data_IF_964105381161
#
_entry.id   IF_964105381161
#
_cell.length_a   1.000
_cell.length_b   1.000
_cell.length_c   1.000
_cell.angle_alpha   90.00
_cell.angle_beta   90.00
_cell.angle_gamma   90.00
#
_symmetry.space_group_name_H-M   'P 1'
#
loop_
_entity.id
_entity.type
_entity.pdbx_description
1 polymer ?
#
# COMPACT_ATOMS: atom_id res chain seq x y z
N UNK A 1 3.60 -2.32 -0.60
CA UNK A 1 3.30 -4.19 -0.31
C UNK A 1 2.50 -4.16 -1.79
N UNK A 2 3.30 -5.24 -2.52
CA UNK A 2 3.06 -5.68 -3.92
C UNK A 2 2.00 -6.37 -3.64
N UNK A 3 0.77 -6.57 -3.81
CA UNK A 3 0.11 -7.79 -3.91
C UNK A 3 0.80 -8.78 -4.96
N UNK A 4 1.57 -9.70 -4.83
CA UNK A 4 2.22 -10.45 -5.61
C UNK A 4 1.06 -11.81 -5.32
N UNK A 5 0.06 -11.75 -6.35
CA UNK A 5 -0.88 -12.89 -6.35
C UNK A 5 -0.03 -13.87 -6.69
N UNK A 6 0.28 -14.37 -5.64
CA UNK A 6 0.29 -16.07 -5.45
C UNK A 6 -0.20 -17.11 -5.58
N UNK A 7 -0.61 -16.74 -7.28
CA UNK A 7 -2.02 -17.76 -7.92
C UNK A 7 -0.93 -19.38 -7.78
N UNK A 8 -0.81 -20.21 -7.50
CA UNK A 8 -0.30 -21.31 -8.25
C UNK A 8 -0.70 -21.04 -9.59
N UNK A 9 0.61 -21.30 -10.48
CA UNK A 9 -0.08 -20.94 -11.97
C UNK A 9 -0.21 -22.52 -12.07
N UNK A 10 -2.04 -22.72 -12.54
CA UNK A 10 -2.37 -24.23 -12.82
C UNK A 10 -2.86 -23.20 -14.19
N UNK A 11 -2.21 -23.75 -15.26
CA UNK A 11 -1.98 -23.36 -16.17
C UNK A 11 -3.61 -24.27 -17.19
N UNK A 12 -4.50 -24.81 -16.25
CA UNK A 12 -5.99 -25.70 -16.82
C UNK A 12 -6.66 -23.98 -16.23
N UNK A 13 -6.43 -23.60 -15.01
CA UNK A 13 -7.54 -22.54 -14.61
C UNK A 13 -7.87 -21.31 -15.84
N UNK A 14 -6.86 -21.19 -16.65
CA UNK A 14 -7.03 -20.16 -18.12
C UNK A 14 -7.01 -20.81 -19.26
N UNK A 15 -6.83 -22.31 -19.09
CA UNK A 15 -7.49 -22.69 -20.93
C UNK A 15 -8.82 -22.48 -21.15
N UNK A 16 -8.76 -21.47 -22.34
CA UNK A 16 -10.40 -20.83 -22.83
C UNK A 16 -10.22 -19.72 -22.15
N UNK A 17 -9.50 -19.05 -21.52
CA UNK A 17 -9.86 -17.72 -21.20
C UNK A 17 -9.05 -16.79 -22.45
N UNK A 18 -10.14 -16.26 -23.15
CA UNK A 18 -9.59 -15.59 -24.24
C UNK A 18 -8.23 -14.35 -23.74
N UNK A 19 -7.00 -14.44 -24.05
CA UNK A 19 -6.42 -13.00 -24.17
C UNK A 19 -7.08 -11.75 -23.76
N UNK A 20 -5.99 -11.86 -22.44
CA UNK A 20 -6.86 -10.44 -21.87
C UNK A 20 -6.74 -8.94 -22.77
N UNK A 21 -7.43 -8.42 -23.16
CA UNK A 21 -6.97 -6.93 -24.19
C UNK A 21 -7.71 -6.24 -23.47
N UNK A 22 -6.98 -4.75 -23.89
CA UNK A 22 -7.44 -3.63 -23.35
C UNK A 22 -8.55 -3.39 -23.77
N UNK A 23 -8.88 -3.46 -25.00
CA UNK A 23 -10.47 -3.21 -25.15
C UNK A 23 -11.66 -4.13 -24.29
N UNK A 24 -11.36 -4.86 -23.85
CA UNK A 24 -11.72 -5.90 -23.33
C UNK A 24 -11.88 -5.51 -22.00
N UNK A 25 -10.84 -5.19 -20.96
CA UNK A 25 -10.96 -4.45 -19.63
C UNK A 25 -12.05 -3.43 -19.87
N UNK A 26 -11.80 -2.54 -20.88
CA UNK A 26 -12.67 -1.60 -20.73
C UNK A 26 -14.31 -1.34 -21.07
N UNK A 27 -14.23 -2.45 -22.18
CA UNK A 27 -15.78 -3.05 -21.94
C UNK A 27 -16.28 -3.29 -20.69
N UNK A 28 -15.89 -4.13 -19.66
CA UNK A 28 -16.11 -5.09 -18.65
C UNK A 28 -15.81 -3.76 -17.27
N UNK A 29 -15.56 -2.71 -17.17
CA UNK A 29 -15.50 -1.94 -16.58
C UNK A 29 -16.73 -0.78 -17.14
N UNK A 30 -17.23 -0.40 -18.06
CA UNK A 30 -17.74 0.61 -18.69
C UNK A 30 -18.74 0.44 -20.03
N UNK A 31 -19.08 -1.11 -19.99
CA UNK A 31 -19.56 -1.77 -21.15
C UNK A 31 -21.41 -1.65 -21.19
N UNK A 32 -22.00 -1.58 -22.24
CA UNK A 32 -23.35 -1.72 -22.05
C UNK A 32 -23.94 -2.96 -21.82
N UNK A 33 -22.75 -3.87 -21.52
CA UNK A 33 -23.27 -5.40 -20.36
C UNK A 33 -23.00 -5.12 -19.48
N UNK A 34 -22.15 -3.82 -18.64
CA UNK A 34 -21.87 -4.10 -17.30
C UNK A 34 -22.72 -4.14 -16.32
N UNK A 35 -22.95 -4.92 -15.46
CA UNK A 35 -23.65 -5.32 -14.43
C UNK A 35 -23.68 -3.59 -13.25
N UNK A 36 -25.13 -3.45 -13.18
CA UNK A 36 -25.46 -2.60 -12.02
C UNK A 36 -24.76 -2.85 -10.54
N UNK A 37 -24.59 -1.72 -9.88
CA UNK A 37 -23.79 -2.26 -8.01
C UNK A 37 -22.92 -2.68 -7.83
N UNK A 38 -22.07 -2.60 -8.44
CA UNK A 38 -20.31 -2.86 -8.61
C UNK A 38 -19.73 -1.62 -8.27
N UNK A 39 -18.58 -1.88 -7.72
CA UNK A 39 -17.59 -0.74 -6.82
C UNK A 39 -16.09 -1.54 -7.23
N UNK A 40 -15.63 -1.00 -7.71
CA UNK A 40 -13.89 -1.67 -8.65
C UNK A 40 -13.18 -1.00 -7.74
N UNK A 41 -12.08 -1.27 -7.25
CA UNK A 41 -10.36 -1.14 -6.83
C UNK A 41 -9.88 -1.32 -7.79
N UNK A 42 -8.70 -0.19 -7.97
CA UNK A 42 -7.28 -0.33 -8.81
C UNK A 42 -6.27 0.07 -8.54
N UNK A 43 -5.29 -0.83 -8.35
CA UNK A 43 -4.05 -0.27 -7.67
C UNK A 43 -2.71 -0.34 -8.68
N UNK A 44 -2.16 1.31 -9.01
CA UNK A 44 -0.67 0.50 -9.69
C UNK A 44 0.08 1.42 -9.00
N UNK A 45 1.74 1.37 -9.04
CA UNK A 45 2.54 1.70 -8.75
C UNK A 45 3.17 3.12 -9.79
N UNK A 46 2.62 3.03 -11.15
CA UNK A 46 3.15 3.77 -12.41
C UNK A 46 1.55 4.36 -12.80
N UNK A 47 0.81 5.56 -12.32
CA UNK A 47 0.10 6.37 -12.48
C UNK A 47 0.03 6.92 -14.13
N UNK A 48 1.51 7.24 -14.05
CA UNK A 48 1.89 7.85 -15.60
C UNK A 48 1.62 7.01 -16.65
N UNK A 49 1.75 5.47 -16.47
CA UNK A 49 1.82 4.50 -17.48
C UNK A 49 0.20 4.21 -18.20
N UNK A 50 -0.78 4.82 -17.59
CA UNK A 50 -2.25 4.08 -17.60
C UNK A 50 -2.75 4.99 -18.85
N UNK A 51 -3.40 4.41 -19.67
CA UNK A 51 -4.05 5.21 -21.04
C UNK A 51 -4.93 6.02 -20.54
N UNK A 52 -5.48 7.22 -20.77
CA UNK A 52 -6.21 8.11 -19.71
C UNK A 52 -7.78 7.92 -20.43
N UNK A 53 -8.02 6.45 -21.20
CA UNK A 53 -9.27 5.62 -21.54
C UNK A 53 -9.65 5.35 -20.59
N UNK A 54 -8.89 4.50 -19.63
CA UNK A 54 -9.17 3.76 -18.72
C UNK A 54 -9.12 4.81 -17.45
N UNK A 55 -8.73 6.13 -16.85
CA UNK A 55 -9.02 6.59 -15.86
C UNK A 55 -9.45 7.84 -16.25
N UNK A 56 -10.63 8.06 -16.94
CA UNK A 56 -11.75 8.91 -17.22
C UNK A 56 -12.59 8.75 -16.16
N UNK A 57 -13.42 9.89 -16.01
CA UNK A 57 -14.65 9.80 -14.93
C UNK A 57 -15.64 8.90 -15.78
N UNK A 58 -16.61 7.99 -14.97
CA UNK A 58 -17.31 7.10 -15.25
C UNK A 58 -16.56 5.41 -15.05
N UNK A 59 -15.17 5.28 -15.59
CA UNK A 59 -14.28 4.41 -15.30
C UNK A 59 -13.83 4.55 -13.72
N UNK A 60 -13.30 5.93 -13.22
CA UNK A 60 -12.02 5.76 -12.41
C UNK A 60 -12.76 7.29 -12.15
N UNK A 61 -13.90 7.25 -10.64
CA UNK A 61 -13.83 8.41 -10.09
C UNK A 61 -13.66 9.20 -9.20
N UNK A 62 -12.69 8.00 -8.77
CA UNK A 62 -11.85 8.93 -7.38
C UNK A 62 -10.62 8.28 -7.50
N UNK A 63 -9.72 9.20 -7.05
CA UNK A 63 -8.15 8.90 -7.61
C UNK A 63 -7.23 9.34 -6.32
N UNK A 64 -6.85 8.36 -5.41
CA UNK A 64 -6.30 8.67 -3.91
C UNK A 64 -4.30 8.49 -4.12
N UNK A 65 -3.59 9.50 -3.75
CA UNK A 65 -2.15 8.77 -3.66
C UNK A 65 -2.07 8.08 -2.10
N UNK A 66 -1.53 6.83 -2.55
CA UNK A 66 -1.22 6.12 -0.94
C UNK A 66 0.47 6.15 -1.27
N UNK A 67 1.00 7.06 -0.42
CA UNK A 67 2.49 6.94 -0.43
C UNK A 67 3.44 6.83 0.86
N UNK A 68 4.29 7.50 1.03
CA UNK A 68 5.34 7.36 2.12
C UNK A 68 4.96 7.41 3.54
N UNK A 69 5.38 7.07 4.80
CA UNK A 69 4.79 7.52 6.22
C UNK A 69 5.13 8.83 6.46
N UNK A 70 4.04 9.70 6.92
CA UNK A 70 3.93 10.54 7.32
C UNK A 70 4.35 10.70 8.82
N UNK A 71 4.61 11.63 9.45
CA UNK A 71 4.96 11.85 10.88
C UNK A 71 3.67 10.93 11.43
N UNK A 72 2.37 11.46 11.47
CA UNK A 72 1.32 10.97 11.82
C UNK A 72 1.03 9.64 12.12
N UNK A 73 1.03 8.93 10.80
CA UNK A 73 1.29 7.61 10.38
C UNK A 73 2.41 6.43 10.97
N UNK A 74 3.84 7.17 11.74
CA UNK A 74 4.80 6.79 12.29
C UNK A 74 4.25 6.29 13.87
N UNK A 75 3.48 7.41 14.14
CA UNK A 75 2.95 7.80 15.84
C UNK A 75 1.73 6.52 15.86
N UNK A 76 0.85 6.40 15.04
CA UNK A 76 -0.24 5.38 15.05
C UNK A 76 0.29 4.28 14.87
N UNK A 77 1.26 3.64 14.11
CA UNK A 77 1.76 3.27 13.90
C UNK A 77 2.58 1.99 15.21
N UNK A 78 3.48 3.10 15.88
CA UNK A 78 4.31 3.28 17.14
C UNK A 78 3.25 2.62 18.33
N UNK A 79 2.10 3.00 18.45
CA UNK A 79 0.64 2.90 19.63
C UNK A 79 0.18 1.96 19.17
N UNK A 80 0.00 1.04 17.91
CA UNK A 80 -0.73 0.19 17.74
C UNK A 80 0.15 -1.47 18.20
N UNK A 81 1.82 -1.31 17.90
CA UNK A 81 2.20 -2.16 17.91
C UNK A 81 2.49 -2.35 19.45
N UNK A 82 2.85 -1.02 20.01
CA UNK A 82 3.32 -1.02 21.78
C UNK A 82 2.04 -0.29 22.25
N UNK A 83 0.90 -1.16 22.43
CA UNK A 83 0.27 -0.10 23.09
C UNK A 83 -0.03 -0.20 24.59
N UNK A 84 -0.54 0.45 25.62
CA UNK A 84 -0.38 1.23 26.37
C UNK A 84 1.16 2.09 26.57
N UNK A 85 2.42 2.03 25.78
CA UNK A 85 3.33 2.90 25.79
C UNK A 85 3.05 4.84 26.22
N UNK A 86 3.48 5.46 26.40
CA UNK A 86 2.90 7.16 26.77
C UNK A 86 2.94 7.28 25.08
N UNK A 87 2.13 8.87 24.98
CA UNK A 87 1.95 9.13 23.56
C UNK A 87 3.33 10.02 22.82
N UNK A 88 4.25 10.60 23.96
CA UNK A 88 5.54 10.87 23.57
C UNK A 88 6.26 9.96 22.95
N UNK A 89 6.35 8.89 23.42
CA UNK A 89 7.10 7.83 23.02
C UNK A 89 7.41 7.86 21.19
N UNK A 90 5.85 7.31 21.12
CA UNK A 90 5.31 7.31 19.71
C UNK A 90 6.00 9.07 18.97
N UNK A 91 5.65 9.77 19.57
CA UNK A 91 6.13 11.14 19.08
C UNK A 91 8.44 11.29 18.82
N UNK A 92 8.77 10.74 19.91
CA UNK A 92 9.93 10.68 19.73
C UNK A 92 10.63 9.73 18.51
N UNK A 93 9.91 8.29 18.51
CA UNK A 93 10.46 7.37 17.15
C UNK A 93 10.03 8.04 15.94
N UNK A 94 8.89 9.22 15.72
CA UNK A 94 8.60 9.51 14.49
C UNK A 94 9.08 10.28 14.33
N UNK A 95 10.11 11.21 14.95
CA UNK A 95 10.56 12.35 14.77
C UNK A 95 12.10 12.09 14.35
N UNK A 96 13.09 10.79 15.59
CA UNK A 96 13.81 10.23 14.93
C UNK A 96 13.97 9.43 13.46
N UNK A 97 13.16 8.71 12.95
CA UNK A 97 12.88 8.28 11.87
C UNK A 97 12.77 9.19 10.31
N UNK A 98 12.31 10.36 10.99
CA UNK A 98 11.91 11.46 9.99
C UNK A 98 13.18 11.79 9.57
N UNK A 99 14.18 11.93 10.80
CA UNK A 99 15.38 12.53 11.08
C UNK A 99 16.64 11.74 10.13
N UNK A 100 16.04 10.75 10.35
CA UNK A 100 17.34 9.50 9.65
C UNK A 100 16.81 9.16 8.07
N UNK A 101 16.04 9.38 7.68
CA UNK A 101 15.88 8.56 6.18
C UNK A 101 14.30 9.83 5.65
N UNK A 102 14.41 10.32 4.56
CA UNK A 102 13.56 11.07 4.02
C UNK A 102 12.37 10.23 3.38
N UNK A 103 12.60 9.05 2.83
CA UNK A 103 11.14 8.15 2.88
C UNK A 103 11.45 6.82 2.94
N UNK A 104 10.01 6.41 4.06
CA UNK A 104 10.24 4.83 4.54
C UNK A 104 9.02 4.50 4.30
N UNK A 105 8.72 3.44 3.76
CA UNK A 105 6.95 3.15 3.48
C UNK A 105 6.52 2.27 5.07
N UNK A 106 4.98 2.25 4.68
CA UNK A 106 4.87 1.50 6.28
C UNK A 106 5.24 -0.09 6.44
N UNK A 107 5.30 -1.13 5.05
CA UNK A 107 6.22 -2.24 5.11
C UNK A 107 7.33 -2.34 5.53
N UNK A 108 8.59 -1.06 5.52
CA UNK A 108 9.53 -1.39 6.18
C UNK A 108 9.38 -0.57 7.63
N UNK A 109 8.53 -0.18 8.09
CA UNK A 109 8.32 0.10 9.51
C UNK A 109 7.89 -0.82 10.05
N UNK A 110 6.80 -1.83 9.12
CA UNK A 110 6.50 -3.16 10.31
C UNK A 110 7.61 -4.08 10.78
N UNK A 111 8.19 -3.93 9.44
CA UNK A 111 9.18 -5.17 9.54
C UNK A 111 10.38 -4.60 10.10
N UNK A 112 10.56 -3.23 10.48
CA UNK A 112 11.24 -2.82 12.05
C UNK A 112 10.92 -3.17 13.48
N UNK A 113 9.90 -2.99 12.99
CA UNK A 113 9.31 -3.37 14.57
C UNK A 113 9.43 -4.56 15.03
N UNK A 114 8.68 -5.52 13.43
CA UNK A 114 9.26 -7.21 14.40
C UNK A 114 10.43 -7.33 14.46
N UNK A 115 11.37 -7.07 14.45
CA UNK A 115 12.77 -6.81 15.21
C UNK A 115 12.63 -6.44 16.60
N UNK A 116 11.66 -6.04 17.60
CA UNK A 116 11.98 -5.24 18.37
C UNK A 116 10.24 -5.52 18.83
N UNK A 117 9.76 -6.81 18.84
CA UNK A 117 7.99 -7.44 19.66
C UNK A 117 7.75 -6.64 20.89
N UNK A 118 8.53 -6.57 21.40
CA UNK A 118 8.07 -6.05 23.01
C UNK A 118 8.94 -4.99 23.68
N UNK A 119 9.89 -4.36 22.45
CA UNK A 119 10.76 -3.72 23.30
C UNK A 119 10.75 -2.31 22.53
N UNK A 120 9.79 -0.94 23.01
CA UNK A 120 9.64 0.18 22.52
C UNK A 120 10.76 0.75 23.00
N UNK A 121 11.68 0.81 23.72
CA UNK A 121 12.47 1.17 24.19
C UNK A 121 13.53 1.65 23.52
N UNK A 122 13.92 0.09 22.60
CA UNK A 122 14.80 -0.34 21.63
C UNK A 122 14.82 0.04 20.16
N UNK A 123 13.08 -0.35 20.03
CA UNK A 123 12.77 0.74 18.55
C UNK A 123 12.90 1.96 18.71
N UNK A 124 12.96 2.96 19.62
CA UNK A 124 13.28 3.82 19.28
C UNK A 124 14.80 4.23 19.59
N UNK A 125 15.38 3.53 20.26
CA UNK A 125 16.93 3.66 20.09
C UNK A 125 17.59 3.53 19.13
N UNK A 126 17.44 2.49 18.62
CA UNK A 126 17.72 2.03 17.08
C UNK A 126 16.70 2.43 15.97
N UNK A 127 16.27 3.29 16.14
CA UNK A 127 15.65 4.02 14.90
C UNK A 127 16.31 4.42 13.72
N UNK A 128 17.39 4.67 13.64
CA UNK A 128 18.65 5.28 12.85
C UNK A 128 18.72 4.11 12.09
N UNK A 129 18.38 2.95 12.36
CA UNK A 129 18.75 1.38 11.12
C UNK A 129 18.10 1.41 10.35
N UNK A 130 17.21 2.73 10.33
CA UNK A 130 16.33 2.73 9.34
C UNK A 130 16.76 3.76 7.87
N UNK A 131 18.00 3.76 8.07
CA UNK A 131 18.37 4.43 7.27
C UNK A 131 19.06 3.57 5.94
N UNK A 132 18.87 4.29 4.89
CA UNK A 132 18.87 3.45 3.68
C UNK A 132 20.97 3.94 3.33
#
# INVERSE_FOLDING_TARGET
MLLSLCLPPDPVKYQGLGRLTFSGLLNALDGVASTEARIVFMTTNHVDRLDPALIRPGRVDLKEYVGHCSHWQLTQMFQRFYPGEAPSLAKTFADRVLQATTQISPAQVQGYFMLYKNDPAGAIHNAESLKR
#
